data_IF_708215968991
#
_entry.id   IF_708215968991
#
_cell.length_a   1.000
_cell.length_b   1.000
_cell.length_c   1.000
_cell.angle_alpha   90.00
_cell.angle_beta   90.00
_cell.angle_gamma   90.00
#
_symmetry.space_group_name_H-M   'P 1'
#
loop_
_entity.id
_entity.type
_entity.pdbx_description
1 polymer ?
#
# COMPACT_ATOMS: atom_id res chain seq x y z
N UNK A 1 -36.11 22.21 4.51
CA UNK A 1 -35.54 20.65 4.23
C UNK A 1 -35.00 20.48 2.70
N UNK A 2 -33.65 20.35 2.53
CA UNK A 2 -33.39 20.23 0.98
C UNK A 2 -33.39 18.87 0.39
N UNK A 3 -33.68 19.03 -0.62
CA UNK A 3 -33.94 18.08 -1.75
C UNK A 3 -33.34 16.29 -1.15
N UNK A 4 -32.09 16.58 -1.19
CA UNK A 4 -30.89 16.04 -0.82
C UNK A 4 -31.01 14.84 0.51
N UNK A 5 -31.71 15.99 1.80
CA UNK A 5 -32.22 15.87 2.87
C UNK A 5 -33.45 14.87 2.99
N UNK A 6 -34.21 14.66 1.94
CA UNK A 6 -35.48 13.56 1.36
C UNK A 6 -34.74 12.73 1.10
N UNK A 7 -33.81 12.45 -0.04
CA UNK A 7 -33.37 11.42 -0.49
C UNK A 7 -32.53 10.84 0.05
N UNK A 8 -31.85 11.30 1.30
CA UNK A 8 -31.06 10.43 1.91
C UNK A 8 -31.52 9.18 3.03
N UNK A 9 -31.05 7.94 2.69
CA UNK A 9 -31.62 6.79 3.66
C UNK A 9 -30.59 5.57 4.06
N UNK A 10 -30.70 5.17 5.11
CA UNK A 10 -29.78 4.14 5.10
C UNK A 10 -28.33 4.43 5.78
N UNK A 11 -27.65 3.88 5.30
CA UNK A 11 -25.86 4.08 5.26
C UNK A 11 -25.10 5.98 4.96
N UNK A 12 -25.98 6.22 3.80
CA UNK A 12 -25.63 7.43 3.27
C UNK A 12 -26.23 8.39 3.99
N UNK A 13 -27.26 8.41 5.14
CA UNK A 13 -28.00 9.01 5.44
C UNK A 13 -27.16 9.28 6.91
N UNK A 14 -26.71 7.98 7.76
CA UNK A 14 -26.15 8.22 8.83
C UNK A 14 -24.78 8.67 8.01
N UNK A 15 -23.90 8.66 7.35
CA UNK A 15 -22.19 9.14 7.08
C UNK A 15 -23.02 10.54 6.74
N UNK A 16 -24.26 11.07 5.93
CA UNK A 16 -24.06 12.23 6.21
C UNK A 16 -24.22 13.22 7.32
N UNK A 17 -24.76 12.41 8.40
CA UNK A 17 -25.17 12.96 9.79
C UNK A 17 -23.64 13.10 10.35
N UNK A 18 -22.42 13.05 9.81
CA UNK A 18 -21.03 12.97 10.10
C UNK A 18 -19.76 13.72 9.51
N UNK A 19 -20.89 14.64 7.92
CA UNK A 19 -20.19 15.49 7.26
C UNK A 19 -20.12 16.92 8.01
N UNK A 20 -19.39 17.70 8.17
CA UNK A 20 -19.45 19.01 8.54
C UNK A 20 -19.83 19.79 7.32
N UNK A 21 -20.62 20.99 8.29
CA UNK A 21 -21.41 22.07 6.96
C UNK A 21 -21.26 22.57 5.96
N UNK A 22 -19.69 22.63 5.63
CA UNK A 22 -19.31 22.88 4.70
C UNK A 22 -19.34 21.68 3.39
N UNK A 23 -19.10 20.64 3.92
CA UNK A 23 -19.25 19.20 3.04
C UNK A 23 -20.23 19.43 3.10
N UNK A 24 -21.48 19.16 3.61
CA UNK A 24 -23.17 19.13 3.54
C UNK A 24 -23.22 20.15 2.24
N UNK A 25 -23.06 21.56 2.82
CA UNK A 25 -23.60 22.46 2.03
C UNK A 25 -23.70 22.93 0.16
N UNK A 26 -21.49 21.85 0.26
CA UNK A 26 -21.17 21.34 -0.96
C UNK A 26 -22.14 20.27 -1.87
N UNK A 27 -22.30 19.13 -1.02
CA UNK A 27 -23.58 18.54 -1.85
C UNK A 27 -25.09 18.96 -1.94
N UNK A 28 -25.29 19.98 -1.28
CA UNK A 28 -26.55 20.73 -1.11
C UNK A 28 -26.37 21.38 -2.66
N UNK A 29 -25.66 22.11 -2.72
CA UNK A 29 -24.67 22.81 -3.73
C UNK A 29 -24.73 22.26 -4.89
N UNK A 30 -24.27 21.27 -5.43
CA UNK A 30 -24.81 20.57 -6.64
C UNK A 30 -25.91 19.94 -6.72
N UNK A 31 -26.61 19.90 -5.79
CA UNK A 31 -27.85 19.21 -6.30
C UNK A 31 -29.10 20.40 -6.35
N UNK A 32 -28.73 21.24 -6.15
CA UNK A 32 -29.55 22.53 -6.24
C UNK A 32 -29.43 23.23 -7.62
N UNK A 33 -27.53 23.47 -8.14
CA UNK A 33 -27.36 23.45 -9.39
C UNK A 33 -27.63 22.50 -10.26
N UNK A 34 -28.22 21.51 -10.19
CA UNK A 34 -28.60 20.34 -11.07
C UNK A 34 -27.09 19.48 -11.23
N UNK A 35 -26.23 19.66 -10.95
CA UNK A 35 -24.67 19.03 -11.59
C UNK A 35 -25.14 17.59 -11.21
N UNK A 36 -25.88 17.27 -10.15
CA UNK A 36 -26.18 16.13 -9.81
C UNK A 36 -27.57 15.86 -9.31
N UNK A 37 -28.11 15.09 -9.65
CA UNK A 37 -29.25 14.42 -8.77
C UNK A 37 -28.83 14.28 -7.48
N UNK A 38 -30.53 14.40 -6.53
CA UNK A 38 -29.93 13.96 -4.90
C UNK A 38 -30.05 12.54 -5.20
N UNK A 39 -30.24 11.31 -5.94
CA UNK A 39 -30.21 10.02 -6.19
C UNK A 39 -28.94 9.65 -6.15
N UNK A 40 -28.29 10.76 -7.33
CA UNK A 40 -26.79 10.10 -7.58
C UNK A 40 -25.74 10.36 -6.16
N UNK A 41 -25.87 11.61 -5.72
CA UNK A 41 -25.71 12.55 -4.01
C UNK A 41 -25.89 10.55 -3.19
N UNK A 42 -26.82 10.44 -2.95
CA UNK A 42 -26.70 9.68 -2.01
C UNK A 42 -26.27 8.07 -2.61
N UNK A 43 -26.58 7.66 -4.16
CA UNK A 43 -25.20 6.35 -4.29
C UNK A 43 -23.60 6.75 -4.35
N UNK A 44 -23.39 7.86 -4.47
CA UNK A 44 -21.81 8.12 -3.81
C UNK A 44 -21.62 8.31 -2.53
N UNK A 45 -22.39 9.04 -1.59
CA UNK A 45 -22.50 8.54 -0.26
C UNK A 45 -22.44 7.26 0.60
N UNK A 46 -23.80 6.47 -0.19
CA UNK A 46 -23.30 5.09 0.37
C UNK A 46 -21.87 4.15 -0.62
N UNK A 47 -21.60 4.52 -1.66
CA UNK A 47 -20.12 3.74 -1.76
C UNK A 47 -19.14 4.63 -0.90
N UNK A 48 -19.25 5.69 -0.08
CA UNK A 48 -18.10 5.96 0.56
C UNK A 48 -18.47 5.35 2.19
N UNK A 49 -19.70 5.32 2.37
CA UNK A 49 -20.08 4.62 3.73
C UNK A 49 -19.35 2.68 3.82
N UNK A 50 -20.38 2.53 2.95
CA UNK A 50 -19.58 1.08 3.20
C UNK A 50 -17.88 0.68 2.94
N UNK A 51 -17.06 1.68 1.91
CA UNK A 51 -16.17 1.55 1.94
C UNK A 51 -15.45 1.85 3.03
N UNK A 52 -15.86 2.84 3.99
CA UNK A 52 -15.54 3.21 5.37
C UNK A 52 -15.43 2.36 6.44
N UNK A 53 -16.73 1.73 6.63
CA UNK A 53 -17.11 0.23 6.73
C UNK A 53 -16.16 -0.78 6.59
N UNK A 54 -16.10 -1.09 5.19
CA UNK A 54 -14.77 -2.12 4.88
C UNK A 54 -13.43 -1.96 5.75
N UNK A 55 -12.74 -0.18 5.30
CA UNK A 55 -11.73 -0.16 5.57
C UNK A 55 -11.30 -0.26 7.06
N UNK A 56 -12.46 0.12 8.03
CA UNK A 56 -11.93 -0.14 9.08
C UNK A 56 -12.02 -1.48 9.72
N UNK A 57 -12.67 -2.13 9.46
CA UNK A 57 -12.98 -4.12 9.36
C UNK A 57 -11.53 -4.25 8.88
N UNK A 58 -10.80 -4.15 7.52
CA UNK A 58 -9.86 -4.09 7.42
C UNK A 58 -8.28 -3.92 8.36
N UNK A 59 -8.86 -2.82 9.00
CA UNK A 59 -7.61 -2.15 10.38
C UNK A 59 -8.24 -2.96 11.15
N UNK A 60 -9.31 -3.73 12.10
CA UNK A 60 -9.95 -3.83 12.96
C UNK A 60 -10.10 -5.51 13.11
N UNK A 61 -10.16 -5.99 12.19
CA UNK A 61 -10.25 -7.45 11.96
C UNK A 61 -9.36 -8.24 12.26
N UNK A 62 -9.14 -9.28 13.86
CA UNK A 62 -7.89 -9.95 14.01
C UNK A 62 -8.03 -10.75 13.14
N UNK A 63 -6.20 -11.18 12.70
CA UNK A 63 -5.87 -11.69 11.47
C UNK A 63 -5.99 -13.09 12.08
N UNK A 64 -6.83 -14.12 10.83
CA UNK A 64 -6.84 -15.84 11.13
C UNK A 64 -5.51 -16.27 10.90
N UNK A 65 -4.63 -17.47 11.12
CA UNK A 65 -3.79 -17.78 11.09
C UNK A 65 -3.33 -17.78 9.92
N UNK A 66 -4.16 -18.22 8.94
CA UNK A 66 -3.56 -17.95 7.72
C UNK A 66 -2.99 -16.31 7.04
N UNK A 67 -4.29 -15.32 7.55
CA UNK A 67 -3.42 -14.23 7.16
C UNK A 67 -2.45 -13.66 8.04
N UNK A 68 -2.11 -14.55 9.19
CA UNK A 68 -0.62 -13.69 9.94
C UNK A 68 0.15 -14.89 9.43
N UNK A 69 0.05 -16.06 8.91
CA UNK A 69 0.91 -16.54 8.19
C UNK A 69 1.19 -16.07 6.74
N UNK A 70 0.62 -15.40 5.95
CA UNK A 70 0.21 -14.71 5.12
C UNK A 70 1.43 -13.39 5.21
N UNK A 71 0.81 -12.54 6.05
CA UNK A 71 1.30 -11.51 6.36
C UNK A 71 3.26 -11.67 7.01
N UNK A 72 3.10 -12.71 7.85
CA UNK A 72 4.91 -13.21 7.99
C UNK A 72 5.66 -13.22 6.55
N UNK A 73 4.97 -14.24 5.85
CA UNK A 73 5.63 -14.32 4.58
C UNK A 73 5.54 -12.63 3.28
N UNK A 74 5.24 -11.76 3.54
CA UNK A 74 5.00 -10.72 3.04
C UNK A 74 6.08 -9.82 3.50
N UNK A 75 6.27 -9.90 5.22
CA UNK A 75 7.22 -9.27 5.57
C UNK A 75 8.93 -9.80 5.62
N UNK A 76 8.97 -11.23 5.52
CA UNK A 76 9.98 -11.60 4.74
C UNK A 76 10.91 -11.28 3.65
N UNK A 77 9.08 -11.48 2.54
CA UNK A 77 9.73 -11.12 1.37
C UNK A 77 9.84 -9.57 1.06
N UNK A 78 9.09 -8.56 1.55
CA UNK A 78 9.74 -7.26 1.41
C UNK A 78 11.02 -7.16 2.32
N UNK A 79 11.41 -7.13 3.18
CA UNK A 79 12.76 -7.82 3.81
C UNK A 79 14.21 -7.89 2.77
N UNK A 80 14.04 -9.09 1.98
CA UNK A 80 14.84 -9.92 1.09
C UNK A 80 14.40 -8.95 -0.45
N UNK A 81 13.59 -8.53 -0.49
CA UNK A 81 13.42 -7.56 -1.51
C UNK A 81 13.99 -6.27 -1.25
N UNK A 82 13.84 -5.07 0.02
CA UNK A 82 15.04 -3.61 0.50
C UNK A 82 16.30 -4.64 0.29
N UNK A 83 16.45 -5.86 0.55
CA UNK A 83 17.89 -6.15 1.13
C UNK A 83 18.91 -6.33 -0.51
N UNK A 84 17.99 -6.77 -1.09
CA UNK A 84 18.47 -6.76 -2.91
C UNK A 84 18.54 -5.37 -3.40
N UNK A 85 18.01 -4.52 -3.09
CA UNK A 85 17.65 -3.34 -3.56
C UNK A 85 19.07 -2.45 -2.78
N UNK A 86 19.00 -2.59 -1.82
CA UNK A 86 20.41 -1.72 -1.31
C UNK A 86 21.78 -2.82 -1.61
N UNK A 87 21.40 -3.80 -2.28
CA UNK A 87 22.97 -4.87 -2.67
C UNK A 87 22.59 -4.08 -4.11
N UNK A 88 22.24 -4.15 -4.85
CA UNK A 88 22.28 -3.23 -5.76
C UNK A 88 22.68 -1.51 -6.03
N UNK A 89 22.26 -0.58 -5.04
CA UNK A 89 22.75 0.73 -4.93
C UNK A 89 24.25 0.53 -4.53
N UNK A 90 24.60 -0.12 -3.32
CA UNK A 90 25.89 0.03 -3.10
C UNK A 90 26.74 -0.69 -4.29
N UNK A 91 26.64 -1.46 -5.40
CA UNK A 91 27.18 -2.13 -6.24
C UNK A 91 27.51 -1.34 -7.43
N UNK A 92 26.17 0.08 -7.45
CA UNK A 92 26.42 0.70 -8.89
C UNK A 92 26.50 1.83 -7.96
N UNK A 93 26.81 2.23 -7.07
CA UNK A 93 28.14 2.97 -6.17
C UNK A 93 29.21 2.91 -6.18
N UNK A 94 29.61 2.02 -6.11
CA UNK A 94 31.09 1.10 -6.03
C UNK A 94 31.57 1.28 -7.41
N UNK A 95 30.92 1.02 -8.78
CA UNK A 95 30.99 1.39 -9.81
C UNK A 95 31.37 2.75 -10.32
N UNK A 96 30.79 3.55 -9.99
CA UNK A 96 30.19 4.81 -10.31
C UNK A 96 31.42 5.52 -10.03
N UNK A 97 32.04 5.27 -7.96
CA UNK A 97 33.46 5.83 -7.72
C UNK A 97 34.55 4.86 -8.28
N UNK A 98 34.49 4.40 -8.96
CA UNK A 98 35.55 3.02 -9.78
C UNK A 98 36.01 4.20 -11.07
N UNK A 99 34.78 4.41 -11.60
CA UNK A 99 34.93 5.04 -12.94
C UNK A 99 35.01 6.41 -12.88
N UNK A 100 35.03 7.39 -11.95
CA UNK A 100 35.49 7.98 -11.70
C UNK A 100 37.20 8.46 -11.22
N UNK A 101 37.20 7.96 -10.39
CA UNK A 101 39.20 7.38 -10.40
C UNK A 101 39.38 6.94 -11.25
N UNK A 102 38.90 6.08 -12.22
CA UNK A 102 40.04 6.01 -13.71
C UNK A 102 39.77 6.89 -14.35
N UNK A 103 38.69 7.62 -14.56
CA UNK A 103 38.55 8.88 -15.53
C UNK A 103 39.38 10.05 -14.65
N UNK A 104 39.37 9.88 -13.84
CA UNK A 104 40.87 10.74 -12.74
C UNK A 104 42.53 10.41 -12.95
N UNK A 105 42.32 9.46 -13.74
CA UNK A 105 43.84 8.73 -13.90
C UNK A 105 44.66 8.04 -12.49
N UNK A 106 43.32 8.16 -11.49
CA UNK A 106 44.02 7.50 -9.59
C UNK A 106 43.68 5.82 -10.18
N UNK A 107 43.34 5.18 -10.82
CA UNK A 107 43.46 4.06 -10.98
C UNK A 107 44.32 3.12 -12.13
N UNK A 108 44.52 2.33 -12.65
CA UNK A 108 45.58 2.13 -13.93
C UNK A 108 44.52 1.46 -14.29
N UNK A 109 44.62 1.17 -15.87
CA UNK A 109 43.97 0.73 -16.58
C UNK A 109 43.70 -0.76 -16.65
N UNK A 110 45.09 -1.89 -15.67
CA UNK A 110 44.77 -3.33 -15.35
C UNK A 110 44.16 -3.34 -13.86
N UNK A 111 44.33 -2.10 -12.70
CA UNK A 111 43.37 -2.04 -11.38
C UNK A 111 42.28 -1.83 -12.06
N UNK A 112 41.64 -1.18 -12.94
CA UNK A 112 40.32 -0.79 -13.32
C UNK A 112 40.15 -2.35 -13.55
N UNK A 113 40.24 -3.28 -14.66
CA UNK A 113 39.61 -3.89 -15.06
C UNK A 113 39.40 -5.72 -14.16
N UNK A 114 40.22 -5.42 -13.08
CA UNK A 114 40.29 -6.28 -11.97
C UNK A 114 39.48 -5.95 -10.78
N UNK A 115 39.19 -4.41 -10.70
CA UNK A 115 38.08 -3.92 -9.40
C UNK A 115 36.88 -4.33 -10.36
N UNK A 116 36.11 -3.56 -11.67
CA UNK A 116 35.15 -3.82 -12.28
C UNK A 116 34.66 -5.32 -12.18
N UNK A 117 35.64 -6.21 -12.34
CA UNK A 117 35.47 -7.56 -12.77
C UNK A 117 35.27 -8.20 -10.94
N UNK A 118 35.48 -7.44 -9.59
CA UNK A 118 35.63 -8.06 -8.71
C UNK A 118 33.99 -7.90 -7.99
N UNK A 119 33.79 -6.33 -9.13
CA UNK A 119 32.36 -5.78 -8.55
C UNK A 119 31.47 -6.08 -9.17
N UNK A 120 31.85 -7.45 -10.41
CA UNK A 120 30.81 -7.92 -10.92
C UNK A 120 30.58 -8.99 -10.38
N UNK A 121 31.77 -9.53 -10.08
CA UNK A 121 31.31 -10.68 -9.05
C UNK A 121 30.69 -10.63 -8.00
N UNK A 122 30.81 -9.73 -7.07
CA UNK A 122 29.95 -9.11 -6.01
C UNK A 122 28.64 -9.01 -5.91
N UNK A 123 28.13 -7.92 -7.19
CA UNK A 123 27.37 -7.88 -7.38
C UNK A 123 26.54 -9.62 -7.78
N UNK A 124 27.15 -10.24 -8.68
CA UNK A 124 26.43 -11.54 -9.42
C UNK A 124 26.21 -12.60 -8.14
N UNK A 125 27.10 -12.51 -6.89
CA UNK A 125 26.47 -13.71 -6.04
C UNK A 125 26.17 -12.63 -5.00
N UNK A 126 25.96 -11.52 -4.77
CA UNK A 126 24.71 -10.90 -4.39
C UNK A 126 23.43 -10.76 -5.03
N UNK A 127 22.99 -10.97 -6.22
CA UNK A 127 21.94 -11.58 -6.91
C UNK A 127 21.79 -12.79 -6.90
N UNK A 128 22.60 -14.03 -6.58
CA UNK A 128 22.27 -15.01 -6.82
C UNK A 128 21.85 -15.92 -5.11
N UNK A 129 22.17 -15.24 -4.27
CA UNK A 129 21.80 -15.02 -3.10
C UNK A 129 19.99 -14.56 -2.89
N UNK A 130 19.48 -14.18 -3.95
CA UNK A 130 18.09 -14.03 -4.41
C UNK A 130 17.86 -13.96 -5.04
N UNK A 131 18.22 -14.96 -5.72
CA UNK A 131 17.83 -15.58 -7.77
C UNK A 131 16.05 -15.54 -7.00
N UNK A 132 16.22 -16.84 -5.77
CA UNK A 132 14.62 -17.27 -5.58
C UNK A 132 13.70 -16.37 -4.96
N UNK A 133 14.32 -15.16 -4.63
CA UNK A 133 13.34 -13.99 -4.62
C UNK A 133 12.89 -13.28 -6.26
N UNK A 134 12.99 -13.50 -7.54
CA UNK A 134 12.50 -13.50 -8.66
C UNK A 134 10.90 -13.35 -8.39
N UNK A 135 10.65 -14.70 -7.65
CA UNK A 135 8.90 -14.35 -7.37
C UNK A 135 8.09 -13.51 -6.60
N UNK A 136 9.76 -12.68 -5.54
CA UNK A 136 8.75 -12.35 -4.34
C UNK A 136 7.71 -11.07 -4.36
N UNK A 137 8.11 -10.71 -5.53
CA UNK A 137 7.13 -9.66 -5.53
C UNK A 137 5.49 -10.24 -6.13
N UNK A 138 5.69 -11.11 -7.09
CA UNK A 138 4.18 -12.43 -7.19
C UNK A 138 3.86 -12.56 -5.83
N UNK A 139 4.50 -13.49 -5.49
CA UNK A 139 4.05 -13.59 -4.32
C UNK A 139 3.75 -13.13 -2.77
N UNK A 140 4.27 -11.76 -2.95
CA UNK A 140 3.71 -10.58 -2.11
C UNK A 140 2.16 -10.47 -2.52
N UNK A 141 2.29 -10.07 -3.79
CA UNK A 141 0.75 -9.71 -4.36
C UNK A 141 -0.49 -10.95 -4.51
N UNK A 142 0.12 -11.94 -3.90
CA UNK A 142 -1.07 -13.15 -4.07
C UNK A 142 -1.20 -13.35 -2.23
N UNK A 143 -0.44 -13.18 -1.04
CA UNK A 143 -0.10 -13.25 0.05
C UNK A 143 -1.18 -12.08 0.60
N UNK A 144 -0.92 -10.71 -0.13
CA UNK A 144 -1.80 -9.97 0.20
C UNK A 144 -3.07 -9.93 -0.33
N UNK A 145 -3.50 -10.61 -1.68
CA UNK A 145 -4.59 -11.04 -2.03
C UNK A 145 -5.30 -11.90 -1.21
N UNK A 146 -4.69 -12.95 -0.72
CA UNK A 146 -5.46 -13.61 -0.08
C UNK A 146 -5.58 -13.13 1.72
N UNK A 147 -5.17 -12.24 1.87
CA UNK A 147 -5.48 -11.48 3.60
C UNK A 147 -6.36 -10.91 2.79
N UNK A 148 -6.54 -9.52 1.90
CA UNK A 148 -8.25 -8.91 1.37
C UNK A 148 -9.01 -10.00 0.93
N UNK A 149 -8.96 -10.68 0.35
CA UNK A 149 -9.89 -11.77 0.18
C UNK A 149 -10.71 -12.17 1.66
N UNK A 150 -9.96 -13.02 2.12
CA UNK A 150 -10.12 -13.94 3.62
C UNK A 150 -10.61 -12.67 4.25
N UNK A 151 -10.70 -11.23 4.21
CA UNK A 151 -11.57 -10.18 5.08
C UNK A 151 -12.32 -9.69 4.46
N UNK A 152 -12.29 -9.69 3.23
CA UNK A 152 -13.78 -9.60 2.21
C UNK A 152 -14.50 -10.45 2.52
N UNK A 153 -14.76 -11.83 2.63
CA UNK A 153 -15.62 -12.69 3.14
C UNK A 153 -16.31 -12.66 4.13
N UNK A 154 -15.47 -12.17 5.79
CA UNK A 154 -15.10 -12.36 6.56
C UNK A 154 -16.38 -11.05 6.81
N UNK A 155 -16.13 -9.73 6.08
CA UNK A 155 -16.65 -8.59 6.24
C UNK A 155 -18.21 -8.96 5.47
N UNK A 156 -18.14 -9.56 4.53
CA UNK A 156 -19.46 -10.08 3.75
C UNK A 156 -20.47 -10.93 4.97
N UNK A 157 -19.81 -11.95 5.28
CA UNK A 157 -20.94 -12.82 6.25
C UNK A 157 -20.87 -12.01 7.92
N UNK A 158 -20.59 -11.32 7.98
CA UNK A 158 -21.09 -10.58 9.35
C UNK A 158 -21.76 -9.19 8.43
N UNK A 159 -21.69 -8.41 7.66
CA UNK A 159 -22.48 -7.63 7.28
C UNK A 159 -23.60 -7.65 6.33
N UNK A 160 -23.11 -8.75 5.48
CA UNK A 160 -24.49 -8.87 4.13
C UNK A 160 -22.88 -8.34 3.13
N UNK A 161 -23.48 -9.22 1.80
CA UNK A 161 -22.62 -9.03 0.87
C UNK A 161 -22.49 -7.83 0.25
N UNK A 162 -24.13 -7.24 0.14
CA UNK A 162 -24.80 -5.64 -0.14
C UNK A 162 -23.50 -4.57 0.50
N UNK A 163 -23.27 -4.82 1.14
CA UNK A 163 -22.54 -4.12 2.15
C UNK A 163 -21.09 -3.60 1.83
N UNK A 164 -20.92 -4.64 0.90
CA UNK A 164 -18.73 -4.50 0.38
C UNK A 164 -18.69 -3.38 -0.57
N UNK A 165 -18.11 -2.29 -0.72
CA UNK A 165 -17.82 -1.78 -1.96
C UNK A 165 -17.82 -2.57 -3.07
N UNK A 166 -18.15 -1.97 -3.74
CA UNK A 166 -18.14 -2.94 -5.37
C UNK A 166 -17.21 -2.36 -5.80
N UNK A 167 -16.50 -3.96 -6.51
CA UNK A 167 -14.95 -3.35 -7.24
C UNK A 167 -15.49 -3.08 -8.51
N UNK A 168 -16.85 -2.99 -8.90
CA UNK A 168 -17.29 -2.57 -10.20
C UNK A 168 -17.03 -1.40 -10.67
N UNK A 169 -16.43 -0.48 -11.18
CA UNK A 169 -15.97 0.82 -11.89
C UNK A 169 -17.20 1.55 -12.79
N UNK A 170 -17.97 0.41 -13.46
CA UNK A 170 -19.23 0.47 -13.68
C UNK A 170 -20.49 0.73 -13.05
N UNK A 171 -20.50 0.39 -11.78
CA UNK A 171 -21.57 0.33 -11.07
C UNK A 171 -22.07 1.73 -10.64
N UNK A 172 -23.38 1.84 -10.72
CA UNK A 172 -24.39 3.29 -10.66
C UNK A 172 -23.59 4.12 -9.28
N UNK A 173 -23.45 2.81 -7.92
CA UNK A 173 -22.73 3.58 -6.68
C UNK A 173 -21.13 4.43 -6.87
N UNK A 174 -20.38 3.43 -8.21
CA UNK A 174 -19.06 3.88 -7.95
C UNK A 174 -18.92 4.78 -9.12
N UNK A 175 -19.57 5.15 -10.32
CA UNK A 175 -19.89 6.06 -11.04
C UNK A 175 -20.37 7.42 -10.59
N UNK A 176 -21.40 7.64 -9.47
CA UNK A 176 -21.88 8.67 -9.27
C UNK A 176 -20.84 9.25 -7.38
N UNK A 177 -20.14 8.38 -7.12
CA UNK A 177 -18.59 8.76 -5.94
C UNK A 177 -17.74 9.02 -7.64
N UNK A 178 -17.31 8.62 -8.73
CA UNK A 178 -16.22 9.27 -9.09
C UNK A 178 -16.85 10.93 -9.58
N UNK A 179 -18.20 10.75 -10.10
CA UNK A 179 -18.30 12.04 -10.06
C UNK A 179 -18.72 13.04 -9.20
N UNK A 180 -18.96 12.66 -7.66
CA UNK A 180 -18.85 13.42 -6.45
C UNK A 180 -17.57 13.54 -6.59
N UNK A 181 -16.14 13.11 -6.88
CA UNK A 181 -15.17 13.55 -6.02
C UNK A 181 -14.30 14.76 -7.70
N UNK A 182 -14.72 13.76 -8.87
CA UNK A 182 -14.60 15.02 -9.88
C UNK A 182 -15.22 16.12 -10.30
N UNK A 183 -16.47 16.49 -9.28
CA UNK A 183 -16.41 17.73 -8.42
C UNK A 183 -16.40 18.50 -7.20
N UNK A 184 -15.08 18.25 -6.72
CA UNK A 184 -13.96 18.47 -5.51
C UNK A 184 -14.41 18.49 -4.44
N UNK A 185 -15.56 17.12 -4.43
CA UNK A 185 -15.96 16.06 -3.07
C UNK A 185 -15.15 15.45 -2.80
N UNK A 186 -13.36 15.40 -2.43
CA UNK A 186 -12.88 14.65 -2.29
C UNK A 186 -12.01 14.17 -1.16
N UNK A 187 -11.41 13.25 -0.73
CA UNK A 187 -11.01 12.66 0.40
C UNK A 187 -10.29 14.12 1.60
N UNK A 188 -10.03 15.19 1.17
CA UNK A 188 -9.67 16.41 1.97
C UNK A 188 -10.81 16.94 2.81
N UNK A 189 -11.81 16.84 1.75
CA UNK A 189 -13.35 17.12 2.09
C UNK A 189 -14.20 15.75 3.34
N UNK A 190 -14.20 15.04 2.78
CA UNK A 190 -15.15 14.25 3.40
C UNK A 190 -14.15 12.66 4.45
N UNK A 191 -12.71 12.70 4.64
CA UNK A 191 -12.34 12.05 5.17
C UNK A 191 -12.68 11.73 6.61
N UNK A 192 -12.42 12.80 7.59
CA UNK A 192 -12.29 13.05 8.73
C UNK A 192 -14.33 12.49 9.27
N UNK A 193 -14.79 12.76 8.35
CA UNK A 193 -16.30 12.28 8.46
C UNK A 193 -16.62 11.23 8.19
N UNK A 194 -15.94 10.04 7.11
CA UNK A 194 -16.31 8.72 6.75
C UNK A 194 -15.43 8.33 8.16
N UNK A 195 -14.18 8.57 8.28
CA UNK A 195 -13.36 7.93 9.75
C UNK A 195 -14.36 7.81 11.12
N UNK A 196 -14.98 8.98 11.37
CA UNK A 196 -15.59 9.41 12.35
C UNK A 196 -16.84 8.05 12.26
N UNK A 197 -17.76 8.15 10.88
CA UNK A 197 -18.69 7.14 10.75
C UNK A 197 -18.55 6.02 11.30
N UNK A 198 -17.55 5.57 10.44
CA UNK A 198 -16.68 4.32 10.82
C UNK A 198 -16.53 3.77 12.09
N UNK A 199 -16.25 4.51 12.88
CA UNK A 199 -15.77 4.55 14.22
C UNK A 199 -17.11 4.27 14.90
N UNK A 200 -18.23 4.97 14.82
CA UNK A 200 -19.50 4.82 15.34
C UNK A 200 -20.32 3.88 14.64
N UNK A 201 -20.62 3.61 13.79
CA UNK A 201 -20.85 1.93 12.96
C UNK A 201 -20.40 0.92 13.86
N UNK A 202 -21.38 0.79 15.14
CA UNK A 202 -20.44 -0.92 15.71
C UNK A 202 -20.76 -1.92 15.12
N UNK A 203 -19.85 -3.04 14.23
CA UNK A 203 -19.67 -3.63 14.07
C UNK A 203 -21.14 -4.97 14.76
N UNK A 204 -21.99 -4.97 14.39
CA UNK A 204 -23.44 -5.75 14.97
C UNK A 204 -22.57 -7.64 15.45
N UNK A 205 -21.19 -7.48 15.64
CA UNK A 205 -20.59 -9.02 16.29
C UNK A 205 -20.16 -8.53 17.80
N UNK A 206 -20.09 -7.29 18.33
CA UNK A 206 -19.82 -7.29 19.50
C UNK A 206 -21.45 -7.71 20.50
N UNK A 207 -22.51 -7.35 19.72
CA UNK A 207 -23.62 -7.15 20.65
C UNK A 207 -24.26 -8.78 21.17
N UNK A 208 -23.78 -9.98 20.77
CA UNK A 208 -24.43 -11.19 20.87
C UNK A 208 -23.61 -11.59 22.10
N UNK A 209 -22.57 -11.22 22.93
CA UNK A 209 -21.54 -12.08 23.80
C UNK A 209 -22.09 -11.47 25.32
N UNK A 210 -22.48 -10.47 25.29
CA UNK A 210 -22.69 -9.61 26.65
C UNK A 210 -24.66 -9.67 27.28
N UNK A 211 -25.38 -9.98 26.39
CA UNK A 211 -26.43 -9.79 26.74
C UNK A 211 -27.62 -10.94 27.30
N UNK A 212 -26.65 -11.89 27.76
CA UNK A 212 -27.21 -13.46 28.81
C UNK A 212 -26.87 -13.26 30.28
N UNK A 213 -26.87 -11.88 30.11
CA UNK A 213 -26.74 -12.09 31.84
C UNK A 213 -26.33 -10.52 32.66
N UNK A 214 -27.74 -10.21 32.49
CA UNK A 214 -28.74 -9.21 33.40
C UNK A 214 -30.15 -9.29 32.89
N UNK A 215 -30.74 -10.41 33.63
CA UNK A 215 -31.75 -10.62 34.06
C UNK A 215 -31.84 -11.35 35.25
N UNK A 216 -32.61 -10.09 36.18
CA UNK A 216 -32.78 -11.48 37.45
C UNK A 216 -31.74 -11.46 38.48
N UNK A 217 -31.55 -9.88 39.47
CA UNK A 217 -31.87 -10.17 40.80
C UNK A 217 -31.91 -8.98 41.68
N UNK A 218 -32.97 -8.29 42.63
CA UNK A 218 -33.49 -7.09 43.31
C UNK A 218 -32.49 -7.29 44.57
N UNK A 219 -31.97 -6.20 45.33
CA UNK A 219 -31.41 -6.45 46.46
C UNK A 219 -31.96 -6.76 47.72
N UNK A 220 -31.06 -7.49 48.44
CA UNK A 220 -31.15 -8.02 49.58
C UNK A 220 -29.92 -8.04 50.23
N UNK A 221 -30.12 -6.95 51.81
CA UNK A 221 -28.86 -6.79 52.86
C UNK A 221 -29.14 -7.62 53.39
N UNK A 222 -27.78 -8.68 53.84
CA UNK A 222 -27.74 -9.12 55.42
C UNK A 222 -26.18 -9.42 55.68
N UNK A 223 -26.22 -8.47 56.84
CA UNK A 223 -24.79 -8.96 57.55
C UNK A 223 -23.64 -10.03 57.54
N UNK A 224 -22.57 -9.62 57.43
CA UNK A 224 -21.11 -9.78 58.59
C UNK A 224 -21.48 -11.06 59.28
N UNK A 225 -20.39 -11.88 59.45
CA UNK A 225 -19.43 -12.06 60.43
C UNK A 225 -18.22 -12.98 59.71
N UNK A 226 -17.02 -12.03 60.54
CA UNK A 226 -15.43 -12.35 60.57
C UNK A 226 -14.75 -13.32 61.05
N UNK A 227 -13.71 -13.29 59.61
CA UNK A 227 -12.35 -14.35 60.24
C UNK A 227 -11.91 -15.83 59.56
N UNK A 228 -10.56 -16.06 58.98
CA UNK A 228 -9.65 -15.29 59.36
C UNK A 228 -8.60 -15.09 58.21
N UNK A 229 -7.59 -14.79 58.22
CA UNK A 229 -6.30 -14.62 57.19
C UNK A 229 -5.49 -15.35 57.13
N UNK A 230 -4.75 -15.95 56.19
CA UNK A 230 -3.69 -16.67 56.00
C UNK A 230 -3.56 -17.03 54.60
N UNK A 231 -2.27 -17.24 53.73
CA UNK A 231 -0.91 -16.51 53.48
C UNK A 231 -1.01 -16.11 51.82
N UNK A 232 -0.32 -15.16 51.76
CA UNK A 232 -0.03 -15.22 50.35
C UNK A 232 0.93 -16.10 49.80
N UNK A 233 0.47 -16.50 48.59
CA UNK A 233 1.20 -17.48 47.27
C UNK A 233 1.65 -16.71 46.50
N UNK A 234 3.22 -16.95 45.99
CA UNK A 234 4.16 -15.80 44.98
C UNK A 234 3.26 -15.29 43.57
N UNK A 235 3.49 -14.15 43.72
CA UNK A 235 3.57 -13.80 42.07
C UNK A 235 4.26 -14.08 41.51
N UNK A 236 3.90 -14.60 40.01
CA UNK A 236 5.01 -15.16 39.33
C UNK A 236 4.99 -14.05 37.93
N UNK A 237 6.22 -13.22 38.21
CA UNK A 237 6.71 -12.00 37.12
C UNK A 237 6.76 -12.56 35.93
N UNK A 238 5.66 -12.46 35.58
CA UNK A 238 5.88 -12.19 33.56
C UNK A 238 6.42 -10.91 33.10
N UNK A 239 7.62 -11.53 32.29
CA UNK A 239 8.34 -10.56 31.62
C UNK A 239 7.57 -9.84 30.35
N UNK A 240 7.49 -8.61 30.23
CA UNK A 240 6.81 -7.55 29.44
C UNK A 240 7.01 -7.68 28.15
N UNK A 241 6.43 -9.09 26.99
CA UNK A 241 6.77 -8.77 25.71
C UNK A 241 7.04 -7.30 25.15
N UNK A 242 7.89 -7.06 24.56
CA UNK A 242 7.65 -5.90 23.51
C UNK A 242 6.77 -6.02 22.87
N UNK A 243 5.76 -4.53 22.71
CA UNK A 243 4.64 -4.00 21.63
C UNK A 243 4.98 -4.26 20.12
N UNK A 244 4.31 -4.87 19.63
CA UNK A 244 5.27 -4.71 18.12
C UNK A 244 4.80 -3.14 17.66
N UNK A 245 5.92 -2.54 17.47
CA UNK A 245 6.09 -0.86 16.83
C UNK A 245 4.95 -0.73 15.62
N UNK A 246 4.07 -0.30 16.05
CA UNK A 246 2.98 0.49 15.11
C UNK A 246 3.54 1.34 14.35
N UNK A 247 4.50 2.34 15.23
CA UNK A 247 5.60 3.19 14.04
C UNK A 247 5.82 2.94 12.91
N UNK A 248 6.29 1.40 12.59
CA UNK A 248 7.16 0.80 11.65
C UNK A 248 6.34 0.87 10.48
N UNK A 249 4.90 0.77 10.35
CA UNK A 249 4.07 0.35 9.29
C UNK A 249 3.69 1.95 8.84
N UNK A 250 3.73 2.62 9.34
CA UNK A 250 3.55 4.19 9.09
C UNK A 250 4.71 5.00 8.36
N UNK A 251 5.72 4.41 9.00
CA UNK A 251 6.64 4.89 8.19
C UNK A 251 7.31 4.11 6.73
N UNK A 252 6.67 2.93 6.65
CA UNK A 252 6.75 2.27 4.97
C UNK A 252 5.47 3.01 4.28
N UNK A 253 4.51 3.31 5.06
CA UNK A 253 3.43 4.03 3.90
C UNK A 253 3.94 5.39 3.56
N UNK A 254 4.86 6.39 4.33
CA UNK A 254 5.25 7.99 3.82
C UNK A 254 6.47 7.51 2.72
N UNK A 255 7.28 6.34 3.32
CA UNK A 255 8.38 5.77 2.07
C UNK A 255 7.90 5.45 0.89
N UNK A 256 6.34 5.02 0.54
CA UNK A 256 5.85 3.90 -0.64
C UNK A 256 5.53 5.69 -1.33
N UNK A 257 4.47 6.28 -0.66
CA UNK A 257 3.85 7.31 -1.08
C UNK A 257 5.28 8.43 -1.52
N UNK A 258 6.28 8.56 -0.77
CA UNK A 258 6.91 9.53 -1.46
C UNK A 258 7.73 9.09 -2.71
N UNK A 259 8.00 7.37 -2.95
CA UNK A 259 8.24 7.25 -4.19
C UNK A 259 7.92 6.98 -5.30
N UNK A 260 6.21 6.81 -4.93
CA UNK A 260 5.31 7.38 -5.86
C UNK A 260 5.12 8.81 -6.50
N UNK A 261 5.10 9.13 -5.55
CA UNK A 261 5.24 11.21 -5.92
C UNK A 261 6.35 11.49 -6.29
N UNK A 262 7.92 10.70 -6.11
CA UNK A 262 8.86 11.25 -6.94
C UNK A 262 8.97 10.65 -8.32
N UNK A 263 8.66 9.69 -8.69
CA UNK A 263 8.11 8.77 -10.22
C UNK A 263 7.09 9.61 -10.76
N UNK A 264 5.74 10.21 -9.97
CA UNK A 264 4.94 11.00 -10.75
C UNK A 264 5.73 12.70 -11.43
N UNK A 265 6.49 12.83 -10.42
CA UNK A 265 7.46 14.45 -11.00
C UNK A 265 8.14 14.17 -11.89
N UNK A 266 9.17 12.91 -12.20
CA UNK A 266 9.74 12.52 -13.28
C UNK A 266 9.30 12.00 -14.66
N UNK A 267 7.71 11.48 -14.32
CA UNK A 267 7.50 11.72 -15.71
C UNK A 267 6.32 12.64 -16.10
N UNK A 268 6.88 14.20 -15.86
CA UNK A 268 6.17 15.33 -16.21
C UNK A 268 7.23 15.85 -17.27
N UNK A 269 8.63 15.79 -17.08
CA UNK A 269 9.31 16.83 -17.53
C UNK A 269 9.60 16.26 -19.15
N UNK A 270 9.20 15.27 -19.76
CA UNK A 270 9.28 15.09 -21.03
C UNK A 270 8.57 15.01 -21.91
N UNK A 271 7.99 16.10 -22.82
CA UNK A 271 7.06 15.89 -23.75
C UNK A 271 8.08 15.64 -24.93
N UNK A 272 7.38 14.20 -25.62
CA UNK A 272 7.39 13.75 -27.29
C UNK A 272 8.68 12.62 -27.19
N UNK A 273 8.81 11.54 -27.04
CA UNK A 273 8.71 10.68 -28.63
C UNK A 273 8.42 9.25 -27.69
N UNK A 274 7.67 8.59 -28.81
CA UNK A 274 7.45 7.08 -28.87
C UNK A 274 7.07 6.23 -28.12
N UNK A 275 5.80 5.92 -28.16
CA UNK A 275 4.99 4.31 -27.95
C UNK A 275 5.68 3.20 -28.04
N UNK A 276 6.64 2.39 -27.29
CA UNK A 276 6.64 1.29 -27.03
C UNK A 276 6.39 0.68 -25.52
N UNK A 277 5.70 -0.06 -25.45
CA UNK A 277 4.80 -1.04 -24.30
C UNK A 277 5.98 -1.20 -23.53
N UNK A 278 6.71 -0.88 -22.55
CA UNK A 278 7.44 -1.16 -21.51
C UNK A 278 6.82 -2.29 -20.32
N UNK A 279 7.14 -3.13 -21.26
CA UNK A 279 6.74 -4.70 -20.49
C UNK A 279 7.83 -4.53 -19.02
N UNK A 280 7.51 -4.83 -18.37
CA UNK A 280 8.27 -5.15 -16.68
C UNK A 280 9.43 -6.48 -16.62
N UNK A 281 9.86 -6.93 -17.73
CA UNK A 281 11.08 -7.19 -18.14
C UNK A 281 12.22 -6.39 -18.30
N UNK A 282 12.21 -4.88 -19.01
CA UNK A 282 13.34 -4.00 -19.40
C UNK A 282 14.48 -4.01 -18.10
N UNK A 283 13.68 -3.48 -17.08
CA UNK A 283 14.89 -3.63 -15.87
C UNK A 283 15.84 -4.65 -16.13
N UNK A 284 15.38 -5.42 -15.97
CA UNK A 284 16.22 -6.78 -15.67
C UNK A 284 16.76 -7.20 -16.99
N UNK A 285 16.61 -6.81 -18.24
CA UNK A 285 17.28 -7.28 -19.24
C UNK A 285 18.40 -6.23 -19.46
N UNK A 286 17.84 -4.89 -18.90
CA UNK A 286 19.30 -4.23 -19.12
C UNK A 286 20.69 -4.25 -17.85
N UNK A 287 19.80 -4.86 -16.78
CA UNK A 287 20.89 -5.43 -15.60
C UNK A 287 21.38 -6.49 -16.30
N UNK A 288 20.77 -7.49 -17.09
CA UNK A 288 21.74 -8.22 -17.58
C UNK A 288 22.56 -8.19 -18.66
N UNK A 289 22.13 -7.15 -19.79
CA UNK A 289 23.12 -6.77 -20.74
C UNK A 289 24.09 -6.27 -20.01
N UNK A 290 24.28 -5.54 -18.99
CA UNK A 290 25.19 -5.03 -18.48
C UNK A 290 26.26 -6.14 -17.67
N UNK A 291 25.48 -7.00 -16.91
CA UNK A 291 26.21 -8.28 -16.61
C UNK A 291 27.00 -9.00 -18.03
N UNK A 292 26.44 -9.39 -18.67
CA UNK A 292 27.10 -9.37 -19.87
C UNK A 292 28.11 -8.79 -20.31
N UNK A 293 27.96 -7.63 -20.19
CA UNK A 293 29.61 -6.60 -21.21
C UNK A 293 30.49 -7.01 -20.53
N UNK A 294 29.60 -7.00 -18.70
CA UNK A 294 30.92 -6.64 -17.38
C UNK A 294 31.67 -8.29 -17.57
N UNK A 295 30.76 -9.35 -17.94
CA UNK A 295 31.14 -10.79 -18.01
C UNK A 295 32.84 -11.29 -19.16
N UNK A 296 31.92 -10.17 -20.58
CA UNK A 296 32.98 -10.45 -21.28
C UNK A 296 33.97 -9.31 -21.12
N UNK A 297 33.88 -8.71 -20.28
CA UNK A 297 35.17 -7.42 -20.60
C UNK A 297 35.43 -7.09 -21.93
N UNK A 298 33.92 -6.79 -22.84
CA UNK A 298 34.22 -5.77 -23.99
C UNK A 298 33.22 -4.93 -23.85
N UNK A 299 33.86 -3.83 -24.06
CA UNK A 299 32.92 -2.54 -23.98
C UNK A 299 32.89 -2.19 -25.39
N UNK A 300 31.82 -2.45 -26.03
CA UNK A 300 31.40 -2.78 -27.29
C UNK A 300 30.82 -1.40 -28.07
N UNK A 301 31.26 -0.04 -27.29
CA UNK A 301 31.20 1.27 -27.33
C UNK A 301 32.10 1.71 -28.77
N UNK A 302 33.11 0.98 -28.73
CA UNK A 302 34.43 2.08 -29.83
C UNK A 302 34.62 1.09 -31.32
N UNK A 303 33.10 0.52 -31.78
CA UNK A 303 33.99 -0.02 -32.98
C UNK A 303 33.10 0.11 -34.16
N UNK A 304 32.67 1.41 -33.59
CA UNK A 304 31.68 1.93 -35.20
C UNK A 304 32.23 3.29 -36.15
N UNK A 305 33.43 3.37 -35.85
CA UNK A 305 33.79 4.43 -36.16
C UNK A 305 35.25 4.21 -37.26
N UNK A 306 35.58 2.90 -38.16
CA UNK A 306 36.54 2.81 -38.91
C UNK A 306 36.17 3.49 -40.46
N UNK A 307 36.40 4.48 -40.95
CA UNK A 307 36.81 5.21 -41.89
C UNK A 307 36.50 4.27 -43.14
N UNK A 308 35.40 4.88 -43.95
CA UNK A 308 35.06 4.94 -45.69
C UNK A 308 36.34 6.01 -46.11
N UNK A 309 37.19 5.31 -47.24
CA UNK A 309 37.73 5.38 -48.14
C UNK A 309 37.09 6.58 -49.03
N UNK A 310 37.45 8.17 -48.95
CA UNK A 310 36.91 8.76 -50.16
C UNK A 310 37.61 8.52 -51.37
N UNK A 311 37.00 8.07 -52.64
CA UNK A 311 37.05 8.16 -53.86
C UNK A 311 37.90 9.45 -54.03
N UNK A 312 38.70 9.99 -54.94
CA UNK A 312 39.26 10.55 -55.83
C UNK A 312 38.56 10.33 -57.18
N UNK A 313 37.61 11.77 -57.19
CA UNK A 313 37.28 12.52 -58.48
C UNK A 313 38.26 13.06 -59.26
N UNK A 314 38.89 12.82 -60.30
CA UNK A 314 39.32 13.14 -61.43
C UNK A 314 38.76 12.99 -62.62
N UNK A 315 38.72 14.42 -63.60
CA UNK A 315 38.96 14.67 -64.56
C UNK A 315 37.42 14.26 -65.69
#
# INVERSE_FOLDING_TARGET
>A
MGKLAKALKGPAADAFQYLDPKARGMLEGLVTSGKMSADEVVDGLNHLAKTAGFDRFMTQSPATAGEAQAGQKMADLSRQVGERGQAGDRALAAMSALDQAHGKGQVSDADYAVQVRQAGKAFEASQAKYADSGNALEEMGQSMGFVISSRRDRYADQQGADQLPTDDTQSKEFKAYDKLTSMGFDASVYQSAFTRYAAGAEPAASAKATSQAAHNSAPQATSQPDAPPTPATAAATAEPRPAADRSNAAAALSMLQSALTARSASQQASPFNSSESADAGSATGAAESMLQALKTGTNTAAASQKAAPRDPQDG
#
